data_IF_378717259156
#
_entry.id   IF_378717259156
#
_cell.length_a   1.000
_cell.length_b   1.000
_cell.length_c   1.000
_cell.angle_alpha   90.00
_cell.angle_beta   90.00
_cell.angle_gamma   90.00
#
_symmetry.space_group_name_H-M   'P 1'
#
loop_
_entity.id
_entity.type
_entity.pdbx_description
1 polymer ?
#
# COMPACT_ATOMS: atom_id res chain seq x y z
N UNK A 1 17.06 -14.44 13.17
CA UNK A 1 16.05 -15.34 11.72
C UNK A 1 15.33 -14.82 11.30
N UNK A 2 15.37 -13.57 10.00
CA UNK A 2 14.09 -13.05 9.46
C UNK A 2 13.53 -14.51 8.87
N UNK A 3 12.23 -13.85 9.43
CA UNK A 3 10.93 -14.64 9.08
C UNK A 3 10.82 -15.39 7.43
N UNK A 4 11.19 -16.24 6.79
CA UNK A 4 10.84 -16.49 5.16
C UNK A 4 9.61 -16.42 5.17
N UNK A 5 9.07 -15.26 4.28
CA UNK A 5 8.10 -15.50 3.49
C UNK A 5 7.77 -16.01 2.22
N UNK A 6 6.86 -16.72 2.14
CA UNK A 6 6.50 -17.46 0.60
C UNK A 6 5.47 -16.82 0.41
N UNK A 7 5.43 -15.92 -1.10
CA UNK A 7 4.17 -15.97 -1.84
C UNK A 7 3.30 -17.39 -2.60
N UNK A 8 2.11 -17.03 -2.11
CA UNK A 8 1.39 -18.51 -2.48
C UNK A 8 0.19 -18.50 -3.38
N UNK A 9 0.03 -16.62 -3.25
CA UNK A 9 -0.79 -16.37 -4.61
C UNK A 9 -0.67 -14.77 -4.88
N UNK A 10 -0.88 -14.38 -6.18
CA UNK A 10 -0.96 -12.80 -6.48
C UNK A 10 -2.24 -12.74 -7.09
N UNK A 11 -3.04 -11.36 -6.54
CA UNK A 11 -3.92 -10.97 -7.29
C UNK A 11 -3.81 -9.60 -7.60
N UNK A 12 -4.95 -9.31 -8.68
CA UNK A 12 -4.75 -8.41 -9.12
C UNK A 12 -5.09 -7.15 -8.31
N UNK A 13 -4.10 -5.95 -8.33
CA UNK A 13 -4.68 -4.44 -7.56
C UNK A 13 -5.05 -3.05 -8.43
N UNK A 14 -5.68 -3.47 -8.99
CA UNK A 14 -6.29 -2.83 -10.12
C UNK A 14 -7.37 -1.55 -9.73
N UNK A 15 -7.27 0.02 -9.74
CA UNK A 15 -7.64 0.69 -8.92
C UNK A 15 -7.18 0.90 -7.81
N UNK A 16 -6.23 0.74 -7.02
CA UNK A 16 -5.89 0.40 -5.65
C UNK A 16 -4.09 1.40 -5.70
N UNK A 17 -4.29 1.87 -4.87
CA UNK A 17 -2.97 2.61 -4.17
C UNK A 17 -2.59 2.29 -2.92
N UNK A 18 -1.40 2.88 -2.74
CA UNK A 18 -0.71 2.47 -1.43
C UNK A 18 -0.64 4.58 -1.10
N UNK A 19 -1.01 4.87 0.04
CA UNK A 19 -0.65 5.91 0.72
C UNK A 19 0.25 6.44 1.29
N UNK A 20 1.09 7.14 1.26
CA UNK A 20 2.57 7.64 1.75
C UNK A 20 1.83 9.01 2.35
N UNK A 21 3.01 9.19 3.95
CA UNK A 21 3.06 10.28 4.25
C UNK A 21 4.41 11.04 3.44
N UNK A 22 4.34 12.12 2.69
CA UNK A 22 5.26 12.86 2.51
C UNK A 22 5.70 14.54 3.11
N UNK A 23 5.84 14.18 4.02
CA UNK A 23 6.34 15.34 4.97
C UNK A 23 5.50 15.96 5.34
N UNK A 24 4.12 15.43 5.85
CA UNK A 24 2.70 15.99 6.39
C UNK A 24 1.62 15.91 5.62
N UNK A 25 1.98 15.57 3.77
CA UNK A 25 1.33 15.48 3.22
C UNK A 25 0.57 14.26 2.61
N UNK A 26 -0.59 13.70 2.49
CA UNK A 26 -0.35 12.32 1.37
C UNK A 26 0.03 12.35 0.21
N UNK A 27 0.38 11.14 -0.33
CA UNK A 27 0.66 10.86 -1.86
C UNK A 27 0.81 9.53 -1.94
N UNK A 28 -0.10 9.03 -2.73
CA UNK A 28 -0.29 7.93 -3.71
C UNK A 28 -0.03 7.17 -4.46
N UNK A 29 0.71 5.97 -4.49
CA UNK A 29 1.28 5.21 -5.48
C UNK A 29 0.32 4.07 -6.11
N UNK A 30 0.25 3.39 -7.69
CA UNK A 30 -0.90 2.90 -7.62
C UNK A 30 -0.09 1.76 -7.37
N UNK A 31 -0.55 0.47 -6.85
CA UNK A 31 -0.26 -0.90 -6.89
C UNK A 31 -0.02 -2.05 -7.84
N UNK A 32 1.18 -2.52 -7.79
CA UNK A 32 0.97 -3.64 -9.15
C UNK A 32 -0.01 -5.00 -8.68
N UNK A 33 0.20 -5.19 -7.76
CA UNK A 33 -0.59 -6.50 -7.03
C UNK A 33 -0.37 -6.63 -5.87
N UNK A 34 -1.70 -7.64 -5.34
CA UNK A 34 -1.42 -7.95 -4.01
C UNK A 34 -0.97 -9.30 -3.99
N UNK A 35 -0.08 -9.76 -3.02
CA UNK A 35 0.58 -10.83 -2.55
C UNK A 35 0.32 -11.16 -1.15
N UNK A 36 -0.76 -12.63 -1.33
CA UNK A 36 -0.91 -13.81 -0.58
C UNK A 36 0.35 -14.48 0.08
N UNK A 37 1.11 -13.78 1.27
CA UNK A 37 2.10 -14.41 1.98
C UNK A 37 1.81 -15.51 2.96
N UNK A 38 2.22 -16.77 2.62
CA UNK A 38 2.50 -17.17 4.18
C UNK A 38 4.04 -17.50 4.91
N UNK A 39 3.93 -16.98 6.24
CA UNK A 39 5.36 -17.09 6.65
C UNK A 39 5.06 -18.11 8.20
N UNK A 40 6.17 -18.71 8.41
CA UNK A 40 5.98 -19.94 9.53
C UNK A 40 6.87 -19.32 10.66
N UNK A 41 6.32 -19.00 11.78
CA UNK A 41 6.90 -18.47 12.57
C UNK A 41 6.49 -18.92 14.13
N UNK A 42 7.63 -19.50 14.94
CA UNK A 42 7.31 -20.53 16.29
C UNK A 42 6.45 -21.93 15.97
N UNK A 43 6.79 -22.52 14.65
CA UNK A 43 6.02 -23.78 14.82
C UNK A 43 4.59 -23.32 14.10
N UNK A 44 3.87 -22.29 13.96
CA UNK A 44 2.72 -21.80 13.34
C UNK A 44 2.84 -21.15 12.42
N UNK A 45 1.72 -21.48 11.16
CA UNK A 45 1.67 -20.71 9.71
C UNK A 45 0.98 -19.33 9.62
N UNK A 46 1.22 -18.30 9.63
CA UNK A 46 0.44 -16.94 9.50
C UNK A 46 0.46 -16.91 7.96
N UNK A 47 -0.53 -16.10 7.54
CA UNK A 47 -1.01 -15.56 6.43
C UNK A 47 -1.58 -14.39 6.23
N UNK A 48 -0.51 -13.57 5.42
CA UNK A 48 -0.98 -11.97 5.46
C UNK A 48 -1.37 -11.41 3.70
N UNK A 49 -1.95 -10.24 3.21
CA UNK A 49 -2.06 -9.97 2.41
C UNK A 49 -1.18 -8.41 2.13
N UNK A 50 -0.20 -8.58 1.33
CA UNK A 50 1.03 -7.88 1.14
C UNK A 50 0.65 -6.82 0.13
N UNK A 51 0.40 -5.46 0.10
CA UNK A 51 0.28 -4.35 -1.73
C UNK A 51 1.85 -4.80 -2.13
N UNK A 52 1.89 -4.86 -3.25
CA UNK A 52 3.57 -4.38 -3.97
C UNK A 52 3.05 -3.16 -4.86
N UNK A 53 4.38 -2.49 -5.00
CA UNK A 53 4.91 -1.38 -6.11
C UNK A 53 5.70 -1.48 -6.82
N UNK A 54 5.69 -0.89 -7.35
CA UNK A 54 7.23 -0.21 -8.33
C UNK A 54 8.40 0.82 -7.79
N UNK A 55 9.47 -0.06 -7.10
CA UNK A 55 10.31 0.77 -6.58
C UNK A 55 11.49 0.74 -7.34
N UNK A 56 11.47 1.90 -7.88
CA UNK A 56 12.31 1.84 -8.94
C UNK A 56 12.76 0.79 -10.33
N UNK A 57 13.72 0.25 -9.91
CA UNK A 57 13.34 -0.73 -11.04
C UNK A 57 13.07 -2.42 -10.61
N UNK A 58 12.52 -2.31 -9.31
CA UNK A 58 12.28 -3.17 -8.72
C UNK A 58 10.90 -3.64 -8.05
N UNK A 59 9.97 -4.74 -7.95
CA UNK A 59 8.85 -4.81 -7.09
C UNK A 59 9.19 -5.21 -5.74
N UNK A 60 8.60 -3.95 -4.57
CA UNK A 60 8.64 -4.04 -3.12
C UNK A 60 7.25 -4.47 -2.63
N UNK A 61 7.51 -4.76 -1.26
CA UNK A 61 6.12 -4.04 -0.46
C UNK A 61 5.97 -3.02 0.21
N UNK A 62 4.59 -2.47 -0.33
CA UNK A 62 4.55 -0.91 -0.03
C UNK A 62 4.80 -0.85 1.36
N UNK A 63 4.05 -1.66 2.26
CA UNK A 63 3.76 -1.92 3.89
C UNK A 63 4.70 -1.82 4.40
N UNK A 64 6.11 -2.59 3.77
CA UNK A 64 7.88 -2.10 4.18
C UNK A 64 7.85 -0.97 4.52
N UNK A 65 7.82 0.31 3.74
CA UNK A 65 8.15 1.55 3.65
C UNK A 65 7.69 2.44 4.90
N UNK A 66 8.94 2.79 5.76
CA UNK A 66 8.53 3.19 6.97
C UNK A 66 7.35 4.99 6.95
N UNK A 67 7.16 5.20 5.90
CA UNK A 67 6.05 6.34 5.50
C UNK A 67 4.89 5.68 4.90
N UNK A 68 4.81 4.47 4.87
CA UNK A 68 3.71 3.56 4.61
C UNK A 68 2.20 4.07 5.45
N UNK A 69 0.99 4.33 5.04
CA UNK A 69 0.35 4.89 5.95
C UNK A 69 -1.30 3.71 6.12
N UNK A 70 -1.28 3.73 4.74
CA UNK A 70 -2.93 2.44 4.10
C UNK A 70 -2.80 2.24 2.91
N UNK A 71 -3.65 1.69 2.52
CA UNK A 71 -4.15 1.03 1.12
C UNK A 71 -5.83 1.44 1.24
N UNK A 72 -5.83 1.88 0.03
CA UNK A 72 -7.34 2.79 -0.67
C UNK A 72 -7.40 2.54 -2.12
N UNK A 73 -8.78 2.34 -2.28
CA UNK A 73 -9.04 2.85 -3.93
C UNK A 73 -8.79 4.30 -4.28
N UNK A 74 -8.29 4.55 -5.38
CA UNK A 74 -7.77 5.47 -6.15
C UNK A 74 -9.42 6.38 -6.19
N UNK A 75 -10.28 6.22 -6.78
CA UNK A 75 -11.25 7.04 -6.49
C UNK A 75 -11.80 7.71 -4.98
N UNK A 76 -11.71 7.13 -3.64
CA UNK A 76 -11.57 7.71 -2.69
C UNK A 76 -10.62 8.11 -2.17
N UNK A 77 -9.60 8.02 -2.72
CA UNK A 77 -8.27 9.13 -2.39
C UNK A 77 -8.65 10.08 -3.34
N UNK A 78 -8.48 10.15 -4.35
CA UNK A 78 -9.11 11.40 -5.19
C UNK A 78 -9.92 12.58 -4.77
N UNK A 79 -11.75 11.34 -4.31
CA UNK A 79 -12.64 12.43 -3.83
C UNK A 79 -11.84 12.92 -2.36
N UNK A 80 -11.44 12.38 -1.79
CA UNK A 80 -11.12 13.30 -0.53
C UNK A 80 -9.98 14.07 -0.60
N UNK A 81 -8.91 14.31 -1.35
CA UNK A 81 -8.35 15.31 -2.02
C UNK A 81 -9.18 16.72 -2.65
N UNK A 82 -9.74 16.37 -3.35
CA UNK A 82 -11.01 17.41 -4.27
C UNK A 82 -11.91 18.10 -3.00
N UNK A 83 -11.78 17.38 -1.75
CA UNK A 83 -12.61 18.06 -0.63
C UNK A 83 -12.17 18.70 0.40
N UNK A 84 -10.17 18.97 0.37
CA UNK A 84 -9.81 19.73 0.48
C UNK A 84 -9.45 21.31 0.00
N UNK A 85 -9.64 21.03 -1.44
CA UNK A 85 -9.43 22.30 -2.46
C UNK A 85 -10.46 23.10 -2.10
N UNK A 86 -11.30 23.24 -1.58
CA UNK A 86 -12.81 23.84 -1.20
C UNK A 86 -12.41 24.70 -0.30
N UNK A 87 -11.63 24.61 0.61
CA UNK A 87 -11.58 25.60 2.06
C UNK A 87 -10.84 26.72 1.92
N UNK A 88 -9.99 27.00 0.80
CA UNK A 88 -9.30 27.95 1.04
C UNK A 88 -9.91 29.12 -0.16
N UNK A 89 -11.10 29.28 0.19
CA UNK A 89 -11.87 29.98 -1.01
C UNK A 89 -13.34 31.24 -0.65
N UNK A 90 -13.03 31.90 0.62
CA UNK A 90 -14.20 33.00 0.93
C UNK A 90 -13.40 33.46 1.95
N UNK A 91 -13.42 34.88 1.77
CA UNK A 91 -12.88 36.47 1.76
C UNK A 91 -11.90 36.53 3.23
#
# INVERSE_FOLDING_TARGET
MSAQETIIQIMPATGWVAVFDENGDESAEALVCFALVESAQGGATRRDVRPMLVNGKQISFADAAPNFLRVEELETFEDEEEEEEEEDGEE
#
